data_IF_187057838961
#
_entry.id   IF_187057838961
#
_cell.length_a   1.000
_cell.length_b   1.000
_cell.length_c   1.000
_cell.angle_alpha   90.00
_cell.angle_beta   90.00
_cell.angle_gamma   90.00
#
_symmetry.space_group_name_H-M   'P 1'
#
loop_
_entity.id
_entity.type
_entity.pdbx_description
1 polymer ?
#
# COMPACT_ATOMS: atom_id res chain seq x y z
N UNK A 1 -26.09 1.08 8.24
CA UNK A 1 -25.96 -0.50 8.58
C UNK A 1 -24.52 -0.43 9.18
N UNK A 2 -24.34 -0.69 10.71
CA UNK A 2 -23.07 -0.61 11.61
C UNK A 2 -22.07 -1.44 10.55
N UNK A 3 -20.68 -0.91 10.24
CA UNK A 3 -19.21 -1.51 9.68
C UNK A 3 -18.69 -1.73 10.69
N UNK A 4 -18.62 -3.22 10.97
CA UNK A 4 -17.67 -3.94 11.91
C UNK A 4 -16.47 -3.15 11.53
N UNK A 5 -16.44 -2.68 11.36
CA UNK A 5 -14.38 -2.50 10.46
C UNK A 5 -13.96 -1.83 12.41
N UNK A 6 -12.85 -2.31 12.48
CA UNK A 6 -11.66 -1.41 13.54
C UNK A 6 -11.83 0.01 12.64
N UNK A 7 -11.89 1.14 13.62
CA UNK A 7 -11.04 2.43 13.40
C UNK A 7 -10.53 2.56 14.45
N UNK A 8 -8.76 3.21 13.67
CA UNK A 8 -8.54 3.63 14.59
C UNK A 8 -7.62 4.93 13.92
N UNK A 9 -6.95 6.11 15.14
CA UNK A 9 -6.69 7.14 14.36
C UNK A 9 -4.89 6.81 13.76
N UNK A 10 -4.19 5.54 13.90
CA UNK A 10 -3.26 4.97 13.34
C UNK A 10 -2.84 3.87 13.84
N UNK A 11 -2.13 3.36 13.15
CA UNK A 11 -1.87 1.84 13.58
C UNK A 11 -0.65 2.27 14.73
N UNK A 12 -0.19 1.80 15.56
CA UNK A 12 0.42 2.06 17.15
C UNK A 12 2.17 1.49 16.74
N UNK A 13 3.18 1.50 16.43
CA UNK A 13 4.28 1.31 16.91
C UNK A 13 4.88 0.07 17.50
N UNK A 14 4.02 -0.53 18.81
CA UNK A 14 3.78 -1.81 19.59
C UNK A 14 3.30 -2.77 18.88
N UNK A 15 2.86 -2.82 17.16
CA UNK A 15 2.52 -4.12 16.67
C UNK A 15 3.84 -4.43 16.02
N UNK A 16 4.82 -3.55 15.87
CA UNK A 16 6.28 -3.92 15.31
C UNK A 16 6.98 -4.48 16.02
N UNK A 17 6.80 -4.09 17.24
CA UNK A 17 7.89 -4.90 18.54
C UNK A 17 7.24 -6.13 18.49
N UNK A 18 6.66 -7.20 18.06
CA UNK A 18 6.01 -8.28 17.82
C UNK A 18 7.24 -9.67 17.07
N UNK A 19 8.24 -9.05 17.55
CA UNK A 19 9.28 -10.21 16.67
C UNK A 19 9.21 -11.92 16.27
N UNK A 20 8.13 -12.42 17.03
CA UNK A 20 7.71 -13.43 16.51
C UNK A 20 6.56 -13.29 15.34
N UNK A 21 6.05 -12.40 15.46
CA UNK A 21 5.06 -12.63 14.09
C UNK A 21 5.79 -12.27 12.85
N UNK A 22 5.12 -13.78 11.63
CA UNK A 22 5.64 -13.34 10.46
C UNK A 22 4.07 -13.23 9.99
N UNK A 23 2.62 -12.83 9.89
CA UNK A 23 1.97 -12.82 9.09
C UNK A 23 1.20 -11.66 9.60
N UNK A 24 1.27 -10.57 9.50
CA UNK A 24 0.10 -9.39 9.70
C UNK A 24 -1.02 -9.11 8.87
N UNK A 25 -1.98 -9.10 8.95
CA UNK A 25 -3.51 -8.90 7.91
C UNK A 25 -3.76 -7.69 9.21
N UNK A 26 -4.22 -6.15 8.52
CA UNK A 26 -4.65 -4.90 9.06
C UNK A 26 -5.82 -5.02 7.76
N UNK A 27 -6.06 -5.44 7.28
CA UNK A 27 -6.98 -5.27 5.97
C UNK A 27 -8.10 -5.22 5.91
N UNK A 28 -9.06 -4.02 5.32
CA UNK A 28 -10.56 -3.85 5.73
C UNK A 28 -11.01 -2.89 7.12
N UNK A 29 -9.36 -2.34 7.35
CA UNK A 29 -9.90 -1.54 8.90
C UNK A 29 -9.93 -0.16 8.16
N UNK A 30 -10.13 1.47 9.14
CA UNK A 30 -9.91 2.21 8.95
C UNK A 30 -8.95 2.99 9.36
N UNK A 31 -8.09 3.58 9.33
CA UNK A 31 -6.97 3.71 10.10
C UNK A 31 -7.07 5.28 9.67
N UNK A 32 -8.22 6.33 9.47
CA UNK A 32 -8.53 7.81 9.44
C UNK A 32 -7.67 8.19 8.46
N UNK A 33 -7.03 7.92 7.22
CA UNK A 33 -6.09 8.74 6.39
C UNK A 33 -4.38 8.78 7.42
N UNK A 34 -4.51 8.03 7.94
CA UNK A 34 -3.17 8.16 8.75
C UNK A 34 -1.92 7.74 7.65
N UNK A 35 -0.57 7.95 7.95
CA UNK A 35 0.32 7.40 7.56
C UNK A 35 1.06 6.35 7.87
N UNK A 36 1.69 5.24 7.00
CA UNK A 36 2.67 3.88 7.31
C UNK A 36 3.18 4.27 7.96
N UNK A 37 4.21 4.03 9.45
CA UNK A 37 4.36 4.49 10.44
C UNK A 37 6.30 4.03 9.86
N UNK A 38 7.26 5.30 9.87
CA UNK A 38 8.44 4.59 9.07
C UNK A 38 9.64 3.84 10.23
N UNK A 39 9.94 2.53 9.77
CA UNK A 39 9.77 1.00 10.32
C UNK A 39 10.95 1.08 11.10
N UNK A 40 10.51 0.56 12.10
CA UNK A 40 11.58 -0.49 13.10
C UNK A 40 10.90 -1.47 13.26
N UNK A 41 11.41 -2.91 13.45
CA UNK A 41 10.65 -3.92 13.74
C UNK A 41 9.70 -4.83 12.63
N UNK A 42 9.82 -4.79 11.16
CA UNK A 42 9.16 -5.31 10.46
C UNK A 42 10.18 -6.28 10.09
N UNK A 43 11.29 -6.39 10.00
CA UNK A 43 11.98 -7.10 9.63
C UNK A 43 12.34 -8.84 9.27
N UNK A 44 10.80 -9.54 10.57
CA UNK A 44 11.20 -10.72 10.69
C UNK A 44 9.51 -11.16 9.92
N UNK A 45 8.74 -10.08 9.38
CA UNK A 45 7.45 -10.42 8.92
C UNK A 45 7.63 -10.59 7.56
N UNK A 46 6.75 -11.89 7.04
CA UNK A 46 6.97 -12.27 5.67
C UNK A 46 5.20 -11.90 5.03
N UNK A 47 4.60 -11.82 5.45
CA UNK A 47 3.12 -11.32 4.63
C UNK A 47 2.71 -10.00 5.42
N UNK A 48 2.22 -9.14 4.28
CA UNK A 48 2.09 -8.08 4.93
C UNK A 48 0.72 -7.35 4.35
N UNK A 49 -0.59 -7.63 4.99
CA UNK A 49 -1.66 -7.18 4.29
C UNK A 49 -2.43 -5.65 4.57
N UNK A 50 -2.19 -4.68 3.96
CA UNK A 50 -2.92 -3.30 4.28
C UNK A 50 -3.97 -2.55 3.79
N UNK A 51 -4.39 -4.07 2.56
CA UNK A 51 -5.77 -3.52 1.81
C UNK A 51 -6.64 -3.38 2.45
N UNK A 52 -7.45 -2.02 1.72
CA UNK A 52 -8.78 -0.82 2.13
C UNK A 52 -8.20 -0.65 3.38
N UNK A 53 -7.26 -0.14 3.78
CA UNK A 53 -6.70 0.27 5.10
C UNK A 53 -7.37 1.75 5.49
N UNK A 54 -7.95 2.82 4.39
CA UNK A 54 -7.87 4.23 4.89
C UNK A 54 -6.31 4.98 5.14
N UNK A 55 -5.24 4.11 5.12
CA UNK A 55 -3.65 4.64 5.11
C UNK A 55 -3.41 5.26 3.74
N UNK A 56 -2.71 6.89 4.66
CA UNK A 56 -2.58 7.60 3.22
C UNK A 56 -1.01 8.33 2.78
N UNK A 57 -0.42 8.91 2.05
CA UNK A 57 0.74 9.52 2.36
C UNK A 57 1.37 9.03 1.36
N UNK A 58 2.91 9.35 1.69
CA UNK A 58 3.67 8.85 0.78
C UNK A 58 4.12 7.11 1.75
N UNK A 59 4.29 6.01 0.82
CA UNK A 59 4.77 4.62 1.24
C UNK A 59 6.32 5.04 1.91
N UNK A 60 6.38 4.68 2.99
CA UNK A 60 7.55 5.16 3.12
C UNK A 60 8.76 4.22 2.90
N UNK A 61 10.10 4.55 2.14
CA UNK A 61 11.09 3.80 1.79
C UNK A 61 11.90 3.07 3.17
N UNK A 62 11.45 2.95 4.12
CA UNK A 62 11.28 2.11 5.35
C UNK A 62 11.00 0.59 5.11
N UNK A 63 9.88 0.76 4.11
CA UNK A 63 9.49 -0.67 3.51
C UNK A 63 10.79 -1.44 2.78
N UNK A 64 11.77 -1.02 1.92
CA UNK A 64 12.47 -1.32 1.62
C UNK A 64 13.75 -2.22 2.48
N UNK A 65 13.70 -2.22 3.43
CA UNK A 65 14.21 -2.98 4.98
C UNK A 65 13.77 -4.47 5.26
N UNK A 66 12.63 -4.66 4.90
CA UNK A 66 11.86 -5.97 4.84
C UNK A 66 11.97 -6.98 4.47
N UNK A 67 12.92 -7.18 4.45
CA UNK A 67 14.07 -8.71 3.72
C UNK A 67 13.53 -9.72 3.23
N UNK A 68 12.45 -9.87 4.13
CA UNK A 68 11.78 -11.61 4.52
C UNK A 68 10.47 -11.58 4.60
N UNK A 69 9.99 -10.53 3.32
CA UNK A 69 8.70 -10.05 2.94
C UNK A 69 8.47 -10.94 1.94
N UNK A 70 7.63 -11.56 1.37
CA UNK A 70 7.34 -12.29 0.46
C UNK A 70 5.64 -12.25 -0.13
N UNK A 71 4.96 -12.10 0.91
CA UNK A 71 3.67 -10.84 0.41
C UNK A 71 3.41 -9.53 0.61
N UNK A 72 3.02 -8.37 -0.06
CA UNK A 72 2.87 -7.43 0.21
C UNK A 72 1.54 -6.94 -0.56
N UNK A 73 0.77 -6.31 0.48
CA UNK A 73 -0.47 -5.98 -0.39
C UNK A 73 -0.41 -4.19 0.31
N UNK A 74 -0.51 -3.44 -0.31
CA UNK A 74 -1.06 -1.59 -0.36
C UNK A 74 -2.20 -1.25 -1.30
N UNK A 75 -3.19 -2.11 -1.56
CA UNK A 75 -4.14 -1.64 -2.71
C UNK A 75 -5.46 -1.42 -1.88
N UNK A 76 -6.09 -0.22 -2.39
CA UNK A 76 -7.06 0.35 -2.03
C UNK A 76 -8.29 -0.13 -3.11
N UNK A 77 -9.32 -1.34 -2.44
CA UNK A 77 -10.46 -0.85 -3.66
C UNK A 77 -11.30 0.70 -3.23
N UNK A 78 -12.15 0.84 -4.47
CA UNK A 78 -12.59 1.80 -4.29
C UNK A 78 -14.21 0.96 -5.06
N UNK A 79 -15.00 1.83 -4.47
CA UNK A 79 -16.89 1.76 -4.96
C UNK A 79 -17.08 2.67 -4.93
N UNK A 80 -17.26 3.57 -6.43
CA UNK A 80 -17.38 4.51 -6.74
C UNK A 80 -19.45 4.85 -6.77
N UNK A 81 -19.66 5.64 -5.45
CA UNK A 81 -21.37 5.30 -5.53
C UNK A 81 -21.55 6.60 -6.27
N UNK A 82 -21.77 6.97 -7.25
CA UNK A 82 -22.25 7.86 -8.05
C UNK A 82 -23.92 8.02 -7.03
N UNK A 83 -24.41 8.98 -6.50
CA UNK A 83 -26.09 9.31 -6.24
C UNK A 83 -26.38 10.30 -6.89
N UNK A 84 -26.93 10.64 -8.17
CA UNK A 84 -27.54 11.29 -8.90
C UNK A 84 -28.78 11.78 -7.72
N UNK A 85 -28.51 13.20 -7.66
CA UNK A 85 -29.87 14.07 -7.26
C UNK A 85 -28.98 15.24 -7.23
N UNK A 86 -30.33 16.28 -8.07
CA UNK A 86 -29.23 17.43 -8.70
C UNK A 86 -28.55 18.07 -7.83
N UNK A 87 -27.68 18.47 -7.63
CA UNK A 87 -26.59 19.93 -7.35
C UNK A 87 -25.61 19.81 -6.69
N UNK A 88 -25.58 18.26 -6.15
CA UNK A 88 -24.73 17.63 -5.07
C UNK A 88 -23.09 17.02 -5.90
N UNK A 89 -22.22 17.56 -6.99
CA UNK A 89 -21.13 17.24 -7.66
C UNK A 89 -20.49 16.78 -6.40
N UNK A 90 -20.49 15.86 -5.37
CA UNK A 90 -18.99 15.25 -5.10
C UNK A 90 -17.84 15.06 -5.63
N UNK A 91 -17.46 16.22 -5.90
CA UNK A 91 -15.84 16.70 -6.58
C UNK A 91 -15.34 15.70 -5.75
N UNK A 92 -14.92 14.02 -5.66
CA UNK A 92 -13.82 13.66 -5.69
C UNK A 92 -12.95 14.02 -6.46
N UNK A 93 -12.08 15.37 -6.27
CA UNK A 93 -11.15 15.84 -7.39
C UNK A 93 -10.27 14.62 -7.45
N UNK A 94 -9.50 14.27 -8.84
CA UNK A 94 -8.81 13.25 -9.40
C UNK A 94 -7.54 13.05 -8.25
N UNK A 95 -6.92 14.41 -7.41
CA UNK A 95 -6.12 14.07 -6.62
C UNK A 95 -6.20 13.83 -5.58
N UNK A 96 -7.52 13.68 -5.10
CA UNK A 96 -8.47 12.96 -3.70
C UNK A 96 -8.62 11.51 -4.17
N UNK A 97 -8.41 10.40 -5.47
CA UNK A 97 -8.32 9.15 -5.35
C UNK A 97 -7.52 8.71 -4.96
N UNK A 98 -6.32 8.94 -5.20
CA UNK A 98 -5.15 8.35 -4.66
C UNK A 98 -4.86 8.53 -3.11
N UNK A 99 -5.13 7.66 -1.72
CA UNK A 99 -4.26 8.07 -0.37
C UNK A 99 -3.10 7.95 -0.82
N UNK A 100 -2.48 7.04 -1.23
CA UNK A 100 -1.00 6.50 -1.07
C UNK A 100 -0.65 6.32 -2.27
N UNK A 101 0.52 6.77 -2.26
CA UNK A 101 2.04 7.06 -3.24
C UNK A 101 3.22 6.65 -2.54
N UNK A 102 3.42 5.90 -4.37
CA UNK A 102 5.14 5.07 -4.42
C UNK A 102 5.93 6.22 -5.46
N UNK A 103 6.54 7.29 -5.14
CA UNK A 103 7.20 8.00 -5.81
C UNK A 103 8.42 7.93 -6.43
N UNK A 104 8.79 6.53 -5.84
CA UNK A 104 9.84 5.97 -6.42
C UNK A 104 10.15 4.56 -6.01
N UNK A 105 9.90 4.15 -7.27
CA UNK A 105 10.07 1.99 -6.82
C UNK A 105 11.28 1.50 -6.40
N UNK A 106 12.31 2.12 -7.22
CA UNK A 106 13.54 1.56 -6.51
C UNK A 106 13.94 1.55 -5.18
N UNK A 107 13.72 2.96 -4.48
CA UNK A 107 14.00 3.19 -2.93
C UNK A 107 13.15 2.09 -2.35
N UNK A 108 11.45 1.78 -2.44
CA UNK A 108 10.63 0.95 -2.32
C UNK A 108 11.36 -0.51 -2.54
N UNK A 109 11.57 -1.15 -3.57
CA UNK A 109 11.72 -2.33 -3.88
C UNK A 109 13.05 -3.18 -4.00
N UNK A 110 14.04 -2.03 -3.00
CA UNK A 110 15.51 -2.26 -3.38
C UNK A 110 16.20 -3.62 -2.73
N UNK A 111 15.50 -4.00 -1.28
CA UNK A 111 15.98 -5.08 -0.66
C UNK A 111 14.74 -6.29 -0.85
N UNK A 112 13.76 -5.50 -1.01
CA UNK A 112 12.81 -7.15 -1.23
C UNK A 112 12.94 -8.31 -2.14
N UNK A 113 13.88 -8.82 -1.97
CA UNK A 113 14.80 -9.69 -2.76
C UNK A 113 13.87 -11.20 -2.71
N UNK A 114 13.16 -11.69 -1.77
CA UNK A 114 12.11 -12.58 -1.36
C UNK A 114 10.49 -12.24 -1.96
N UNK A 115 10.24 -11.10 -2.69
CA UNK A 115 8.97 -10.53 -2.98
C UNK A 115 8.14 -11.51 -3.88
N UNK A 116 6.91 -12.37 -3.13
CA UNK A 116 6.46 -13.29 -4.50
C UNK A 116 5.52 -12.19 -4.91
N UNK A 117 4.80 -11.79 -4.04
CA UNK A 117 3.20 -11.46 -4.18
C UNK A 117 3.07 -10.00 -4.51
N UNK A 118 3.30 -9.30 -5.02
CA UNK A 118 3.18 -7.33 -4.53
C UNK A 118 1.31 -7.18 -5.64
N UNK A 119 0.79 -6.17 -4.29
CA UNK A 119 -0.67 -5.63 -4.58
C UNK A 119 -0.43 -4.37 -4.55
N UNK A 120 -0.77 -3.23 -5.52
CA UNK A 120 -0.42 -2.00 -5.48
C UNK A 120 -1.77 -1.26 -6.13
N UNK A 121 -2.69 -2.12 -6.64
CA UNK A 121 -4.07 -1.61 -6.64
C UNK A 121 -4.59 -0.18 -6.45
N UNK A 122 -4.60 1.14 -6.87
CA UNK A 122 -5.26 2.44 -6.78
C UNK A 122 -3.53 2.95 -5.83
N UNK A 123 -2.98 2.72 -6.10
CA UNK A 123 -1.39 3.35 -5.30
C UNK A 123 -1.14 4.31 -6.55
N UNK A 124 -0.53 5.71 -5.95
CA UNK A 124 -0.36 6.28 -7.23
C UNK A 124 1.26 6.65 -7.63
N UNK A 125 1.57 5.55 -8.65
CA UNK A 125 3.00 5.34 -9.26
C UNK A 125 3.65 6.71 -10.28
N UNK A 126 2.74 7.77 -10.67
CA UNK A 126 3.07 8.62 -11.40
C UNK A 126 4.44 9.22 -11.75
N UNK A 127 5.26 9.15 -10.39
CA UNK A 127 6.49 9.95 -10.06
C UNK A 127 7.97 8.41 -11.12
N UNK A 128 7.15 7.14 -11.16
CA UNK A 128 8.27 6.33 -11.58
C UNK A 128 8.37 6.29 -13.17
N UNK A 129 7.72 7.04 -13.76
CA UNK A 129 8.07 7.25 -15.42
C UNK A 129 8.02 5.86 -15.88
N UNK A 130 8.68 5.45 -17.01
CA UNK A 130 9.42 4.55 -17.48
C UNK A 130 10.07 3.26 -16.54
N UNK A 131 10.63 3.86 -15.69
CA UNK A 131 11.44 2.96 -15.21
C UNK A 131 10.84 2.05 -14.15
N UNK A 132 9.83 2.21 -13.76
CA UNK A 132 9.00 1.19 -12.76
C UNK A 132 9.58 -0.32 -13.29
N UNK A 133 8.88 -0.28 -13.80
CA UNK A 133 9.00 -2.28 -14.79
C UNK A 133 10.23 -2.48 -14.47
N UNK A 134 12.07 -1.80 -14.80
CA UNK A 134 12.76 -2.36 -14.87
C UNK A 134 13.15 -2.50 -13.36
N UNK A 135 12.60 -1.58 -12.59
CA UNK A 135 12.81 -1.77 -10.76
C UNK A 135 12.14 -2.73 -10.84
N UNK A 136 11.21 -3.11 -10.76
CA UNK A 136 10.06 -4.90 -10.32
C UNK A 136 11.08 -5.76 -11.06
N UNK A 137 11.51 -5.89 -12.09
CA UNK A 137 12.50 -6.69 -12.81
C UNK A 137 13.84 -6.88 -12.19
N UNK A 138 14.50 -5.87 -11.66
CA UNK A 138 15.62 -5.76 -11.31
C UNK A 138 15.66 -6.66 -9.59
N UNK A 139 14.70 -5.69 -9.02
CA UNK A 139 14.81 -5.48 -7.69
C UNK A 139 13.82 -7.02 -6.82
N UNK A 140 12.85 -7.48 -7.62
CA UNK A 140 11.99 -8.77 -7.29
C UNK A 140 11.93 -9.71 -8.27
N UNK A 141 13.27 -10.65 -7.89
CA UNK A 141 13.17 -11.84 -9.16
C UNK A 141 12.48 -13.07 -9.10
N UNK A 142 12.08 -12.83 -7.78
CA UNK A 142 10.90 -14.26 -7.52
C UNK A 142 9.94 -13.79 -7.73
N UNK A 143 9.58 -12.63 -8.10
CA UNK A 143 7.72 -11.95 -8.00
C UNK A 143 7.13 -13.10 -8.78
N UNK A 144 5.68 -13.27 -8.79
CA UNK A 144 5.06 -14.47 -9.29
C UNK A 144 3.90 -13.88 -9.39
N UNK A 145 2.98 -12.85 -8.51
CA UNK A 145 1.95 -11.79 -8.40
C UNK A 145 2.20 -10.83 -8.66
N UNK A 146 1.61 -9.95 -9.54
CA UNK A 146 2.09 -8.57 -9.66
C UNK A 146 0.74 -8.07 -10.00
N UNK A 147 -0.05 -6.99 -9.40
CA UNK A 147 -1.01 -6.60 -9.26
C UNK A 147 -1.19 -4.97 -9.27
N UNK A 148 -1.28 -4.20 -10.58
CA UNK A 148 -1.08 -2.87 -10.51
C UNK A 148 -2.66 -2.37 -11.14
N UNK A 149 -4.02 -3.00 -11.22
CA UNK A 149 -5.02 -1.91 -11.12
C UNK A 149 -5.07 -0.26 -10.91
N UNK A 150 -5.30 0.85 -11.95
CA UNK A 150 -5.88 2.06 -11.70
C UNK A 150 -4.30 2.43 -10.64
N UNK A 151 -3.01 2.21 -11.16
CA UNK A 151 -1.57 3.09 -10.61
C UNK A 151 -1.26 4.32 -11.16
N UNK A 152 -1.64 5.04 -12.13
CA UNK A 152 -1.41 6.09 -12.96
C UNK A 152 -0.45 5.82 -13.70
N UNK A 153 0.25 4.72 -13.77
CA UNK A 153 1.33 4.17 -14.44
C UNK A 153 1.51 4.78 -16.01
N UNK A 154 2.24 6.01 -16.45
CA UNK A 154 2.31 6.01 -17.98
C UNK A 154 3.86 5.69 -18.58
N UNK A 155 3.85 5.07 -19.58
CA UNK A 155 4.84 4.62 -20.57
C UNK A 155 5.24 6.25 -20.92
#
# INVERSE_FOLDING_TARGET
MSSHHLQADNIDQALFRLTSLRHLNLSGNNFSMSRLPVTTGFEQRTHLDFSDTNIAGEVPAGIGRLVSVVYLDLSTSFSMVSYDDETSITRFTIDSIWQLSVPNMETLLANLTNLEELHMGMVNMSGNGEQWCNDIGNFTPKLQVLSLPYCSIYS
#
